data_IF_444593622502
#
_entry.id   IF_444593622502
#
_cell.length_a   1.000
_cell.length_b   1.000
_cell.length_c   1.000
_cell.angle_alpha   90.00
_cell.angle_beta   90.00
_cell.angle_gamma   90.00
#
_symmetry.space_group_name_H-M   'P 1'
#
loop_
_entity.id
_entity.type
_entity.pdbx_description
1 polymer ?
#
# COMPACT_ATOMS: atom_id res chain seq x y z
N UNK A 1 3.10 5.25 0.10
CA UNK A 1 2.33 6.23 -0.38
C UNK A 1 1.25 5.61 -1.58
N UNK A 2 0.15 6.54 -1.83
CA UNK A 2 -0.33 6.70 -3.23
C UNK A 2 0.77 6.71 -4.29
N UNK A 3 0.23 6.24 -5.49
CA UNK A 3 1.25 6.79 -6.59
C UNK A 3 2.72 6.43 -6.85
N UNK A 4 3.22 5.03 -5.40
CA UNK A 4 4.25 4.39 -5.38
C UNK A 4 4.29 3.07 -6.24
N UNK A 5 2.96 3.13 -7.11
CA UNK A 5 3.22 1.97 -8.07
C UNK A 5 2.65 0.64 -7.65
N UNK A 6 2.58 0.57 -5.90
CA UNK A 6 2.50 -0.92 -5.37
C UNK A 6 1.41 -1.74 -5.93
N UNK A 7 0.24 -1.78 -6.92
CA UNK A 7 -0.32 -2.23 -7.55
C UNK A 7 0.10 -2.57 -8.85
N UNK A 8 0.96 -1.93 -9.56
CA UNK A 8 1.47 -2.32 -11.04
C UNK A 8 2.71 -3.28 -11.03
N UNK A 9 3.62 -3.19 -9.91
CA UNK A 9 4.82 -3.73 -9.25
C UNK A 9 4.12 -5.03 -9.00
N UNK A 10 3.37 -4.69 -7.87
CA UNK A 10 2.86 -6.13 -7.52
C UNK A 10 2.29 -7.34 -8.52
N UNK A 11 1.39 -6.48 -9.44
CA UNK A 11 0.59 -7.88 -10.50
C UNK A 11 1.63 -8.32 -11.14
N UNK A 12 3.29 -7.18 -11.68
CA UNK A 12 3.98 -7.65 -12.29
C UNK A 12 4.97 -9.36 -11.30
N UNK A 13 5.14 -8.59 -10.09
CA UNK A 13 6.06 -9.52 -9.46
C UNK A 13 4.95 -10.93 -9.07
N UNK A 14 3.65 -11.00 -8.82
CA UNK A 14 2.84 -12.22 -8.89
C UNK A 14 2.84 -12.98 -10.53
N UNK A 15 2.88 -12.48 -11.22
CA UNK A 15 2.77 -13.19 -12.46
C UNK A 15 3.89 -13.68 -12.70
N UNK A 16 5.18 -13.27 -12.42
CA UNK A 16 6.59 -13.64 -12.23
C UNK A 16 6.62 -14.72 -11.12
N UNK A 17 6.23 -14.52 -10.25
CA UNK A 17 6.42 -15.70 -9.33
C UNK A 17 5.49 -16.98 -9.53
N UNK A 18 4.24 -16.74 -10.49
CA UNK A 18 2.84 -17.25 -10.37
C UNK A 18 2.07 -17.75 -9.34
N UNK A 19 2.27 -16.58 -8.48
CA UNK A 19 1.43 -16.33 -6.88
C UNK A 19 0.08 -15.31 -7.24
N UNK A 20 -0.70 -15.91 -6.06
CA UNK A 20 -1.88 -14.65 -6.54
C UNK A 20 -1.60 -13.25 -6.32
N UNK A 21 -2.27 -12.37 -6.91
CA UNK A 21 -2.17 -10.75 -6.43
C UNK A 21 -3.24 -10.74 -5.77
N UNK A 22 -2.92 -9.84 -4.43
CA UNK A 22 -4.17 -9.06 -3.48
C UNK A 22 -3.89 -7.75 -3.52
N UNK A 23 -4.99 -6.95 -4.00
CA UNK A 23 -5.24 -5.53 -3.59
C UNK A 23 -6.08 -5.28 -2.43
N UNK A 24 -5.55 -4.56 -1.57
CA UNK A 24 -6.67 -4.59 -0.34
C UNK A 24 -7.13 -3.45 -0.65
N UNK A 25 -6.85 -2.66 -1.57
CA UNK A 25 -8.39 -1.13 -2.17
C UNK A 25 -9.09 -1.63 -3.00
N UNK A 26 -9.24 -2.93 -4.02
CA UNK A 26 -10.24 -4.03 -4.58
C UNK A 26 -11.07 -4.70 -3.79
N UNK A 27 -10.33 -5.39 -2.57
CA UNK A 27 -11.02 -5.92 -1.68
C UNK A 27 -12.31 -5.14 -0.74
N UNK A 28 -11.72 -3.92 0.01
CA UNK A 28 -12.60 -3.29 0.44
C UNK A 28 -13.96 -2.37 -0.37
N UNK A 29 -13.62 -2.35 -1.72
CA UNK A 29 -14.16 -2.16 -3.08
C UNK A 29 -15.63 -2.87 -2.81
N UNK A 30 -15.26 -3.99 -3.08
CA UNK A 30 -16.13 -5.52 -3.16
C UNK A 30 -16.94 -5.52 -2.25
N UNK A 31 -16.29 -5.67 -0.61
CA UNK A 31 -17.24 -5.87 0.88
C UNK A 31 -17.94 -5.02 0.75
N UNK A 32 -17.78 -3.67 0.59
CA UNK A 32 -18.11 -2.21 0.99
C UNK A 32 -19.18 -2.21 -0.58
N UNK A 33 -19.34 -2.82 -1.44
CA UNK A 33 -19.54 -2.31 -2.37
C UNK A 33 -19.75 -0.84 -2.49
N UNK A 34 -19.01 0.06 -2.56
CA UNK A 34 -18.56 1.55 -2.29
C UNK A 34 -17.41 1.76 -2.84
N UNK A 35 -16.60 2.93 -3.60
CA UNK A 35 -15.41 3.41 -4.01
C UNK A 35 -14.66 3.75 -2.32
N UNK A 36 -13.71 4.07 -2.11
CA UNK A 36 -12.63 4.35 -0.94
C UNK A 36 -13.31 5.85 -0.71
N UNK A 37 -12.82 6.76 -2.07
CA UNK A 37 -13.45 8.04 -1.83
C UNK A 37 -15.31 7.94 -1.10
N UNK A 38 -16.05 7.35 -1.51
CA UNK A 38 -17.87 7.60 -1.35
C UNK A 38 -17.54 7.44 0.28
N UNK A 39 -16.37 6.44 0.48
CA UNK A 39 -16.82 5.90 2.39
C UNK A 39 -15.62 7.21 2.76
N UNK A 40 -14.88 7.38 2.30
CA UNK A 40 -14.50 8.97 3.31
C UNK A 40 -15.39 10.04 3.24
N UNK A 41 -16.58 10.50 2.35
CA UNK A 41 -17.43 11.18 2.24
C UNK A 41 -18.40 10.64 3.01
N UNK A 42 -19.07 10.04 2.88
CA UNK A 42 -20.11 9.71 3.73
C UNK A 42 -19.65 9.07 5.34
N UNK A 43 -18.59 8.02 5.78
CA UNK A 43 -18.49 7.76 6.65
C UNK A 43 -17.29 8.18 7.88
N UNK A 44 -16.29 8.81 6.69
CA UNK A 44 -15.10 9.55 6.92
C UNK A 44 -13.61 8.66 7.21
N UNK A 45 -12.24 9.13 7.03
CA UNK A 45 -11.53 8.81 7.22
C UNK A 45 -11.00 7.59 8.50
N UNK A 46 -11.95 7.87 9.27
CA UNK A 46 -11.70 6.98 10.64
C UNK A 46 -11.92 5.28 10.47
N UNK A 47 -13.54 5.50 9.67
CA UNK A 47 -13.54 4.33 8.93
C UNK A 47 -13.83 3.68 7.65
N UNK A 48 -12.76 4.47 7.20
CA UNK A 48 -12.10 3.85 5.94
C UNK A 48 -10.90 3.24 6.76
N UNK A 49 -10.22 3.94 7.90
CA UNK A 49 -8.80 2.81 8.41
C UNK A 49 -9.76 1.43 9.37
N UNK A 50 -10.89 1.92 9.64
CA UNK A 50 -11.19 0.54 10.20
C UNK A 50 -11.63 -0.69 9.03
N UNK A 51 -12.29 -0.14 7.72
CA UNK A 51 -12.13 -1.23 6.60
C UNK A 51 -10.75 -1.75 5.77
N UNK A 52 -9.58 -1.18 6.12
CA UNK A 52 -8.13 -1.09 6.24
C UNK A 52 -7.59 -2.38 6.55
N UNK A 53 -8.11 -2.42 8.41
CA UNK A 53 -7.69 -3.10 8.48
C UNK A 53 -8.60 -4.20 9.03
N UNK A 54 -9.44 -4.57 8.48
CA UNK A 54 -10.86 -5.37 8.73
C UNK A 54 -10.04 -6.38 7.69
N UNK A 55 -10.01 -5.68 6.23
CA UNK A 55 -9.90 -6.80 4.95
C UNK A 55 -8.41 -6.80 4.94
N UNK A 56 -7.39 -6.11 5.97
CA UNK A 56 -6.28 -7.20 5.86
C UNK A 56 -6.00 -8.38 6.71
N UNK A 57 -6.64 -8.52 8.02
CA UNK A 57 -7.22 -9.56 8.61
C UNK A 57 -7.53 -9.87 8.04
N UNK A 58 -9.06 -10.27 7.40
CA UNK A 58 -9.39 -11.19 6.50
C UNK A 58 -8.55 -12.11 5.29
N UNK A 59 -7.25 -11.52 5.15
CA UNK A 59 -6.35 -12.10 4.12
C UNK A 59 -5.60 -13.32 4.90
N UNK A 60 -5.91 -14.67 4.54
CA UNK A 60 -5.52 -16.05 4.08
C UNK A 60 -5.15 -16.52 3.44
N UNK A 61 -3.81 -16.20 2.78
CA UNK A 61 -3.37 -16.38 1.38
C UNK A 61 -1.88 -17.08 2.07
N UNK A 62 -1.69 -17.94 0.62
CA UNK A 62 -0.07 -18.61 0.74
C UNK A 62 0.34 -18.24 -0.62
N UNK A 63 1.29 -17.75 -1.05
CA UNK A 63 2.04 -17.61 -2.53
C UNK A 63 1.21 -16.45 -2.98
N UNK A 64 1.07 -15.56 -2.45
CA UNK A 64 0.36 -14.33 -2.82
C UNK A 64 1.28 -12.87 -2.60
N UNK A 65 1.00 -12.18 -3.58
CA UNK A 65 1.53 -10.74 -3.24
C UNK A 65 0.60 -9.83 -2.95
N UNK A 66 0.45 -9.01 -2.16
CA UNK A 66 -0.22 -8.11 -1.49
C UNK A 66 -0.08 -6.88 -1.97
N UNK A 67 -0.76 -6.19 -1.99
CA UNK A 67 -0.66 -4.64 -2.18
C UNK A 67 -2.21 -3.89 -1.34
N UNK A 68 -0.67 -3.43 -0.30
CA UNK A 68 -2.00 -2.51 0.83
C UNK A 68 -2.24 -0.57 0.82
N UNK A 69 -3.49 -0.58 0.88
CA UNK A 69 -3.65 0.69 0.67
C UNK A 69 -2.43 1.72 1.94
N UNK A 70 -2.48 2.99 1.44
CA UNK A 70 -1.32 3.65 1.82
C UNK A 70 -1.55 3.90 3.52
N UNK A 71 -2.55 3.72 4.06
CA UNK A 71 -3.03 4.10 5.55
C UNK A 71 -3.06 2.31 6.24
N UNK A 72 -2.59 1.90 5.84
CA UNK A 72 -2.74 0.38 6.46
C UNK A 72 -1.63 0.26 7.53
N UNK A 73 -0.66 1.22 7.34
CA UNK A 73 0.71 1.44 8.14
C UNK A 73 0.21 2.06 9.58
N UNK A 74 -1.25 1.90 9.50
CA UNK A 74 -1.58 2.95 10.91
C UNK A 74 -1.59 1.97 11.31
N UNK A 75 -2.67 0.97 11.16
CA UNK A 75 -2.79 -0.19 12.00
C UNK A 75 -1.79 -1.26 13.09
N UNK A 76 -1.47 -1.10 14.26
CA UNK A 76 -0.48 -1.87 14.07
C UNK A 76 -1.08 -3.32 14.23
N UNK A 77 -2.37 -3.85 14.25
CA UNK A 77 -2.60 -5.30 13.73
C UNK A 77 -2.85 -5.61 12.66
N UNK A 78 -3.27 -4.41 12.09
CA UNK A 78 -3.11 -5.41 10.23
C UNK A 78 -1.20 -5.35 9.91
N UNK A 79 -0.44 -4.48 10.34
CA UNK A 79 1.16 -4.65 9.92
C UNK A 79 0.97 -6.16 11.00
N UNK A 80 0.84 -6.40 12.10
CA UNK A 80 1.54 -7.48 12.98
C UNK A 80 1.09 -8.75 11.77
N UNK A 81 -0.48 -9.06 11.10
CA UNK A 81 -0.90 -9.97 11.18
C UNK A 81 -0.36 -9.91 9.27
N UNK A 82 -0.02 -9.08 8.58
CA UNK A 82 0.86 -9.03 7.21
C UNK A 82 2.80 -9.64 8.18
N UNK A 83 3.18 -8.99 8.81
CA UNK A 83 4.41 -9.38 9.02
C UNK A 83 4.54 -11.16 9.24
N UNK A 84 3.27 -11.38 9.97
CA UNK A 84 3.48 -12.75 10.55
C UNK A 84 3.24 -13.75 8.92
N UNK A 85 2.64 -13.04 8.13
CA UNK A 85 2.14 -13.97 6.92
C UNK A 85 3.09 -14.06 5.97
N UNK A 86 4.00 -12.86 5.96
CA UNK A 86 4.69 -12.48 4.27
C UNK A 86 5.87 -11.49 4.71
N UNK A 87 6.96 -11.03 3.74
CA UNK A 87 8.03 -10.29 4.03
C UNK A 87 7.40 -9.06 3.38
N UNK A 88 7.77 -7.70 4.56
CA UNK A 88 7.18 -6.75 4.23
C UNK A 88 7.97 -6.00 3.41
N UNK A 89 7.82 -4.86 1.82
CA UNK A 89 8.70 -4.32 1.27
C UNK A 89 8.12 -3.11 0.70
N UNK A 90 8.45 -2.25 1.13
CA UNK A 90 8.67 -1.11 1.61
C UNK A 90 8.95 -0.37 -0.31
N UNK A 91 8.34 0.12 -1.15
CA UNK A 91 8.79 1.11 -2.20
C UNK A 91 8.85 2.81 -1.82
N UNK A 92 10.11 2.60 -1.51
CA UNK A 92 10.44 4.18 -1.43
C UNK A 92 10.61 5.05 -2.38
N UNK A 93 9.70 5.82 -2.86
CA UNK A 93 9.71 6.89 -4.12
C UNK A 93 10.24 8.41 -3.63
N UNK A 94 10.80 8.74 -4.37
CA UNK A 94 11.30 10.00 -3.77
C UNK A 94 9.39 11.35 -3.85
N UNK A 95 9.88 11.81 -2.84
CA UNK A 95 8.30 13.34 -2.26
C UNK A 95 8.26 13.58 -3.71
N UNK A 96 9.35 14.24 -4.85
CA UNK A 96 8.70 14.89 -5.64
C UNK A 96 8.56 14.42 -7.07
N UNK A 97 8.97 12.81 -6.92
CA UNK A 97 7.83 12.03 -8.07
C UNK A 97 6.42 11.61 -7.02
N UNK A 98 5.87 11.45 -6.39
CA UNK A 98 4.29 11.27 -5.35
C UNK A 98 4.25 12.57 -5.40
N UNK A 99 4.36 13.57 -5.55
CA UNK A 99 3.80 14.49 -6.07
C UNK A 99 3.33 15.11 -7.66
N UNK A 100 4.42 14.63 -8.51
CA UNK A 100 3.72 14.76 -9.60
C UNK A 100 2.82 13.75 -10.06
N UNK A 101 3.15 12.69 -9.70
CA UNK A 101 2.16 11.32 -9.53
C UNK A 101 0.66 11.17 -9.04
N UNK A 102 0.74 12.10 -8.27
CA UNK A 102 -0.95 12.64 -7.04
C UNK A 102 -1.06 14.10 -7.80
N UNK A 103 -1.81 13.90 -9.17
CA UNK A 103 -2.41 15.30 -9.65
C UNK A 103 -3.61 15.43 -8.84
N UNK A 104 -4.24 14.72 -8.13
CA UNK A 104 -5.56 15.09 -7.57
C UNK A 104 -5.69 13.92 -6.27
N UNK A 105 -5.58 14.86 -4.93
CA UNK A 105 -5.40 14.63 -3.67
C UNK A 105 -6.94 14.22 -3.33
N UNK A 106 -7.84 14.98 -3.91
CA UNK A 106 -8.61 14.53 -2.72
C UNK A 106 -9.96 13.77 -3.56
N UNK A 107 -9.63 12.70 -4.56
CA UNK A 107 -10.45 12.11 -5.67
C UNK A 107 -10.24 10.38 -5.44
N UNK A 108 -8.74 10.35 -4.24
CA UNK A 108 -8.63 9.18 -4.24
C UNK A 108 -8.89 8.30 -2.86
N UNK A 109 -9.52 8.41 -2.01
CA UNK A 109 -9.90 8.12 -0.57
C UNK A 109 -8.76 7.94 -0.14
N UNK A 110 -8.16 9.69 -0.12
CA UNK A 110 -6.80 9.70 0.76
C UNK A 110 -7.27 9.67 2.20
N UNK A 111 -6.46 8.71 3.08
CA UNK A 111 -6.79 9.27 4.52
C UNK A 111 -5.70 10.10 4.98
N UNK A 112 -5.99 11.54 5.12
CA UNK A 112 -5.18 12.29 5.94
C UNK A 112 -5.98 13.36 7.05
N UNK A 113 -5.34 13.87 7.48
CA UNK A 113 -5.98 14.75 8.75
C UNK A 113 -6.58 16.22 7.94
N UNK A 114 -8.06 17.14 8.45
CA UNK A 114 -8.19 18.47 7.75
C UNK A 114 -7.04 19.12 7.78
N UNK A 115 -6.89 19.92 6.90
CA UNK A 115 -5.35 21.03 6.65
C UNK A 115 -4.05 19.99 6.26
N UNK A 116 -3.48 18.63 6.25
CA UNK A 116 -2.47 18.32 5.90
C UNK A 116 -2.19 18.50 4.56
N UNK A 117 -0.67 18.89 4.50
CA UNK A 117 -0.47 18.75 3.33
C UNK A 117 0.34 17.18 2.97
N UNK A 118 0.12 16.91 1.44
CA UNK A 118 0.95 15.68 0.96
C UNK A 118 2.22 15.43 1.50
N UNK A 119 3.23 16.73 1.96
CA UNK A 119 4.62 16.80 2.69
C UNK A 119 4.35 16.10 3.46
N UNK A 120 3.13 16.56 4.46
CA UNK A 120 3.51 16.35 5.87
C UNK A 120 2.78 14.68 6.38
N UNK A 121 2.05 14.41 5.09
CA UNK A 121 1.86 13.54 5.34
C UNK A 121 2.86 11.77 4.39
N UNK A 122 3.69 12.78 3.99
CA UNK A 122 4.70 11.92 3.20
C UNK A 122 5.48 11.67 4.28
N UNK A 123 6.11 12.50 5.13
CA UNK A 123 7.01 12.49 5.42
C UNK A 123 6.31 11.46 7.44
N UNK A 124 5.37 11.61 8.12
CA UNK A 124 4.66 11.01 8.52
C UNK A 124 4.34 9.73 8.48
N UNK A 125 3.77 9.14 7.12
CA UNK A 125 4.27 7.94 6.41
C UNK A 125 5.22 7.28 6.65
N UNK A 126 6.43 8.14 5.73
CA UNK A 126 8.14 7.59 5.06
C UNK A 126 8.42 6.72 7.06
N UNK A 127 8.29 7.46 8.26
CA UNK A 127 8.77 6.99 9.11
C UNK A 127 8.07 5.29 9.47
N UNK A 128 6.68 5.70 9.31
CA UNK A 128 5.88 4.34 9.52
C UNK A 128 6.35 3.15 8.64
N UNK A 129 6.43 3.08 7.50
CA UNK A 129 6.70 2.86 6.19
C UNK A 129 8.42 1.78 6.58
N UNK A 130 9.07 2.68 6.84
CA UNK A 130 10.82 2.05 7.50
C UNK A 130 10.59 1.68 8.84
N UNK A 131 9.86 1.89 9.75
CA UNK A 131 9.26 1.25 10.56
C UNK A 131 9.20 -0.45 10.11
N UNK A 132 7.94 -0.61 9.28
CA UNK A 132 7.25 -2.00 9.20
C UNK A 132 8.16 -2.85 7.97
N UNK A 133 8.77 -2.27 7.03
CA UNK A 133 9.96 -2.58 6.50
C UNK A 133 10.97 -3.70 6.84
N UNK A 134 10.59 -4.87 6.28
CA UNK A 134 11.89 -5.83 6.26
C UNK A 134 12.76 -5.38 5.12
N UNK A 135 12.05 -5.23 3.54
CA UNK A 135 13.53 -4.72 3.01
C UNK A 135 12.62 -3.28 2.08
N UNK A 136 13.70 -2.64 2.16
CA UNK A 136 12.94 -1.48 1.40
C UNK A 136 14.04 -1.08 0.45
N UNK A 137 13.09 -0.88 -0.85
CA UNK A 137 13.40 -0.61 -2.47
C UNK A 137 13.29 0.60 -2.98
N UNK A 138 14.37 1.01 -3.63
CA UNK A 138 13.86 2.46 -4.02
C UNK A 138 12.79 1.97 -5.64
N UNK A 139 12.06 2.89 -5.80
CA UNK A 139 10.83 2.76 -7.12
C UNK A 139 10.55 4.38 -7.74
N UNK A 140 11.57 4.49 -7.78
CA UNK A 140 12.30 5.70 -8.93
C UNK A 140 11.99 5.34 -10.26
N UNK A 141 12.41 4.16 -10.64
CA UNK A 141 12.03 3.25 -11.89
C UNK A 141 10.83 3.07 -12.51
N UNK A 142 10.92 2.36 -13.82
CA UNK A 142 9.62 1.35 -14.05
C UNK A 142 9.32 0.76 -13.54
N UNK A 143 8.56 -0.36 -13.51
CA UNK A 143 7.48 -1.09 -12.48
C UNK A 143 8.06 -2.56 -12.81
N UNK A 144 8.62 -2.56 -13.95
CA UNK A 144 9.35 -3.77 -14.44
C UNK A 144 10.91 -4.22 -13.96
N UNK A 145 11.33 -2.94 -13.37
CA UNK A 145 12.92 -2.95 -13.43
C UNK A 145 12.65 -2.77 -11.61
N UNK A 146 12.00 -1.96 -10.83
CA UNK A 146 11.48 -2.53 -9.43
C UNK A 146 10.87 -3.84 -9.48
N UNK A 147 10.33 -4.49 -10.00
CA UNK A 147 9.90 -6.20 -9.60
C UNK A 147 11.29 -7.03 -9.95
N UNK A 148 12.32 -6.60 -10.63
CA UNK A 148 13.59 -7.28 -11.08
C UNK A 148 14.66 -7.13 -9.32
N UNK A 149 14.60 -6.13 -9.06
CA UNK A 149 14.78 -5.59 -8.10
C UNK A 149 14.85 -6.39 -6.87
N UNK A 150 13.75 -6.22 -6.47
CA UNK A 150 12.62 -7.22 -5.44
C UNK A 150 13.10 -8.12 -5.77
N UNK A 151 12.56 -9.52 -7.05
CA UNK A 151 12.90 -10.90 -6.84
C UNK A 151 14.37 -10.99 -6.57
N UNK A 152 15.82 -10.23 -6.99
CA UNK A 152 16.72 -10.25 -6.69
C UNK A 152 17.54 -10.62 -4.92
N UNK A 153 16.62 -9.05 -4.94
CA UNK A 153 16.66 -9.32 -3.35
C UNK A 153 15.82 -10.26 -2.36
N UNK A 154 15.14 -10.86 -2.56
CA UNK A 154 14.19 -11.74 -2.49
C UNK A 154 14.56 -13.01 -2.50
N UNK A 155 15.13 -13.44 -3.40
CA UNK A 155 16.15 -15.19 -3.73
C UNK A 155 17.19 -15.33 -2.64
N UNK A 156 17.60 -14.29 -2.40
CA UNK A 156 18.67 -14.28 -1.32
C UNK A 156 18.51 -14.08 -0.18
N UNK A 157 17.09 -14.89 0.35
CA UNK A 157 16.58 -14.69 1.96
C UNK A 157 15.46 -15.93 1.63
#
# INVERSE_FOLDING_TARGET
>A
MPGAGKSTVGHLLARHLQFEFIDTDKLIRQQQKRTLQNIVNQDGCLQLLQFEEQAVLSIAAEKAVIATGGSTVYSTAAMQHLSSLSKIIYLSVPYEIIEERIKNLDTRGLVKKPRQSLHDLYVERTVLYEKYADITVAADMTAERVAEKIMAVTAEI
#
